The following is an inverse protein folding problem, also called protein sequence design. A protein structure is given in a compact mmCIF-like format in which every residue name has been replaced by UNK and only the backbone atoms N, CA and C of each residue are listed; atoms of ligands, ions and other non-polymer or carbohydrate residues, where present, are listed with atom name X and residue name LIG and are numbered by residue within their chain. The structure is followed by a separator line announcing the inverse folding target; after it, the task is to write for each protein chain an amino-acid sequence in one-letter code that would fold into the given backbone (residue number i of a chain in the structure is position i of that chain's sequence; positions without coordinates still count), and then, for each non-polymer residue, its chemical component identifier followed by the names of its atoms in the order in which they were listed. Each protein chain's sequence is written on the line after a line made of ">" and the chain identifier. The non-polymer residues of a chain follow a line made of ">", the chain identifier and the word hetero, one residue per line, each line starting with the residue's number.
data_IF_816681758636
#
_entry.id   IF_816681758636
#
_cell.length_a   1.000
_cell.length_b   1.000
_cell.length_c   1.000
_cell.angle_alpha   90.00
_cell.angle_beta   90.00
_cell.angle_gamma   90.00
#
_symmetry.space_group_name_H-M   'P 1'
#
loop_
_entity.id
_entity.type
_entity.pdbx_description
1 polymer ?
#
# COMPACT_ATOMS: atom_id res chain seq x y z
N UNK A 1 -29.56 0.39 1.21
CA UNK A 1 -28.41 -0.25 1.34
C UNK A 1 -28.50 -1.46 0.91
N UNK A 2 -27.11 -1.15 0.22
CA UNK A 2 -27.10 -2.85 -0.01
C UNK A 2 -26.61 -3.98 1.04
N UNK A 3 -27.31 -4.90 1.14
CA UNK A 3 -27.35 -6.08 1.46
C UNK A 3 -26.16 -7.57 0.97
N UNK A 4 -25.31 -7.69 1.48
CA UNK A 4 -24.83 -8.53 0.92
C UNK A 4 -23.75 -9.90 2.15
N UNK A 5 -23.10 -10.86 1.62
CA UNK A 5 -22.36 -11.73 2.67
C UNK A 5 -21.26 -12.10 2.12
N UNK A 6 -19.87 -11.37 3.85
CA UNK A 6 -18.83 -11.95 3.61
C UNK A 6 -18.45 -13.10 4.45
N UNK A 7 -17.82 -13.87 3.42
CA UNK A 7 -17.52 -15.62 4.37
C UNK A 7 -18.63 -15.96 4.85
N UNK A 8 -20.08 -15.30 4.30
CA UNK A 8 -21.28 -16.40 4.99
C UNK A 8 -21.91 -15.51 6.14
N UNK A 9 -21.27 -14.48 6.55
CA UNK A 9 -21.65 -13.36 7.53
C UNK A 9 -22.53 -12.35 6.34
N UNK A 10 -23.65 -11.97 7.09
CA UNK A 10 -24.52 -10.92 6.31
C UNK A 10 -24.05 -9.38 7.16
N UNK A 11 -23.68 -8.35 6.23
CA UNK A 11 -23.75 -6.85 6.36
C UNK A 11 -24.38 -6.40 5.60
N UNK A 12 -24.85 -5.11 6.03
CA UNK A 12 -25.10 -4.00 5.56
C UNK A 12 -24.29 -2.47 5.34
N UNK A 13 -24.16 -2.19 3.84
CA UNK A 13 -23.29 -1.17 3.67
C UNK A 13 -23.84 0.35 3.15
N UNK A 14 -23.33 1.55 3.64
CA UNK A 14 -24.18 2.42 2.87
C UNK A 14 -24.05 2.71 1.34
N UNK A 15 -24.63 3.11 0.48
CA UNK A 15 -25.07 2.95 -0.99
C UNK A 15 -23.48 3.73 -1.38
N UNK A 16 -22.74 3.28 -1.82
CA UNK A 16 -21.57 3.68 -2.80
C UNK A 16 -20.44 2.96 -2.16
N UNK A 17 -20.49 2.29 -0.87
CA UNK A 17 -19.39 1.45 -0.59
C UNK A 17 -18.70 0.67 -1.20
N UNK A 18 -17.56 0.48 -0.88
CA UNK A 18 -16.63 -0.46 -2.04
C UNK A 18 -17.16 -2.30 -1.05
N UNK A 19 -16.41 -3.13 -1.81
CA UNK A 19 -16.48 -4.11 -0.97
C UNK A 19 -15.20 -4.69 -0.20
N UNK A 20 -14.28 -3.78 0.06
CA UNK A 20 -13.41 -3.12 0.76
C UNK A 20 -13.90 -2.96 1.50
N UNK A 21 -14.81 -1.57 2.47
CA UNK A 21 -15.28 -1.47 3.05
C UNK A 21 -16.34 -2.61 4.03
N UNK A 22 -16.90 -3.18 3.01
CA UNK A 22 -18.43 -4.32 3.19
C UNK A 22 -17.26 -5.38 4.12
N UNK A 23 -15.94 -5.78 3.35
CA UNK A 23 -15.18 -7.04 4.29
C UNK A 23 -14.52 -6.35 5.53
N UNK A 24 -14.31 -4.97 5.57
CA UNK A 24 -13.95 -4.28 6.95
C UNK A 24 -15.23 -4.49 7.86
N UNK A 25 -16.46 -4.07 7.52
CA UNK A 25 -17.45 -4.50 8.66
C UNK A 25 -17.98 -5.99 8.88
N UNK A 26 -17.68 -6.58 8.12
CA UNK A 26 -17.87 -8.02 8.11
C UNK A 26 -16.40 -8.66 9.43
N UNK A 27 -15.92 -7.31 9.81
CA UNK A 27 -14.61 -7.83 10.82
C UNK A 27 -13.21 -8.83 9.59
N UNK A 28 -13.26 -8.68 8.59
CA UNK A 28 -12.22 -9.16 7.37
C UNK A 28 -11.55 -8.41 7.18
N UNK A 29 -9.92 -8.46 7.74
CA UNK A 29 -8.38 -7.97 7.23
C UNK A 29 -8.60 -8.47 5.98
N UNK A 30 -8.31 -7.48 4.91
CA UNK A 30 -8.19 -7.69 3.41
C UNK A 30 -6.67 -7.04 2.88
N UNK A 31 -5.73 -7.31 2.57
CA UNK A 31 -4.25 -7.25 2.50
C UNK A 31 -4.12 -6.16 1.24
N UNK A 32 -3.57 -4.61 1.66
CA UNK A 32 -3.83 -3.90 0.24
C UNK A 32 -2.41 -3.21 0.56
N UNK A 33 -1.86 -2.51 -0.52
CA UNK A 33 -0.78 -1.54 -0.57
C UNK A 33 -1.07 -0.07 -1.26
N UNK A 34 -2.03 -0.14 -2.27
CA UNK A 34 -2.06 1.15 -3.22
C UNK A 34 -3.33 1.90 -2.37
N UNK A 35 -4.37 1.59 -1.67
CA UNK A 35 -5.40 1.91 -1.38
C UNK A 35 -5.57 2.40 0.43
N UNK A 36 -5.92 3.58 0.63
CA UNK A 36 -5.99 4.24 1.90
C UNK A 36 -7.35 4.95 1.94
N UNK A 37 -8.20 5.27 2.77
CA UNK A 37 -9.91 5.41 3.21
C UNK A 37 -9.39 7.71 2.72
N UNK A 38 -8.35 7.79 2.67
CA UNK A 38 -8.32 9.32 2.69
C UNK A 38 -7.98 9.60 1.34
N UNK A 39 -7.88 8.61 0.34
CA UNK A 39 -7.17 9.26 -0.81
C UNK A 39 -8.18 8.38 -1.83
N UNK A 40 -8.05 8.64 -3.15
CA UNK A 40 -8.80 8.36 -4.46
C UNK A 40 -8.55 6.93 -4.56
N UNK A 41 -9.25 6.03 -5.48
CA UNK A 41 -8.96 4.64 -5.28
C UNK A 41 -8.06 4.43 -6.82
N UNK A 42 -6.53 3.74 -6.25
CA UNK A 42 -5.72 3.85 -7.57
C UNK A 42 -6.11 2.30 -7.84
N UNK A 43 -6.18 1.29 -7.68
CA UNK A 43 -6.75 0.11 -7.83
C UNK A 43 -5.70 -0.93 -8.74
N UNK A 44 -4.38 -0.25 -8.28
CA UNK A 44 -2.93 -1.01 -8.89
C UNK A 44 -2.59 -2.13 -8.55
N UNK A 45 -2.51 -1.84 -7.12
CA UNK A 45 -1.62 -3.33 -6.04
C UNK A 45 -2.07 -4.48 -6.58
N UNK A 46 -3.14 -4.37 -6.41
CA UNK A 46 -3.67 -5.47 -6.88
C UNK A 46 -3.69 -6.69 -5.68
N UNK A 47 -3.37 -6.48 -4.28
CA UNK A 47 -3.25 -6.95 -2.91
C UNK A 47 -4.68 -7.38 -2.81
N UNK A 48 -5.62 -6.28 -3.17
CA UNK A 48 -6.50 -6.55 -2.48
C UNK A 48 -7.92 -8.03 -3.17
N UNK A 49 -7.62 -8.51 -3.50
CA UNK A 49 -8.48 -9.23 -4.56
C UNK A 49 -9.06 -10.20 -3.74
N UNK A 50 -10.47 -10.33 -3.91
CA UNK A 50 -10.94 -11.02 -3.45
C UNK A 50 -12.27 -12.04 -4.70
N UNK A 51 -13.15 -12.87 -4.42
CA UNK A 51 -13.97 -13.76 -5.17
C UNK A 51 -15.58 -13.26 -4.94
N UNK A 52 -15.70 -13.04 -6.17
CA UNK A 52 -17.50 -12.24 -5.88
C UNK A 52 -18.17 -13.62 -6.62
N UNK A 53 -19.49 -13.40 -5.68
CA UNK A 53 -21.03 -14.47 -6.82
C UNK A 53 -21.84 -13.64 -6.42
N UNK A 54 -23.00 -13.86 -7.24
CA UNK A 54 -22.28 -14.33 -8.83
C UNK A 54 -21.47 -13.17 -9.57
N UNK A 55 -20.69 -13.84 -10.60
CA UNK A 55 -19.29 -13.31 -11.03
C UNK A 55 -18.99 -13.66 -11.91
N UNK A 56 -17.71 -13.37 -12.55
CA UNK A 56 -16.88 -13.98 -13.64
C UNK A 56 -15.75 -14.83 -12.74
N UNK A 57 -15.28 -15.82 -13.10
CA UNK A 57 -14.55 -17.09 -12.17
C UNK A 57 -13.07 -16.33 -12.79
N UNK A 58 -12.73 -14.86 -12.05
CA UNK A 58 -11.70 -14.17 -11.70
C UNK A 58 -11.95 -13.21 -10.50
N UNK A 59 -10.75 -13.35 -10.02
CA UNK A 59 -10.78 -12.02 -8.71
C UNK A 59 -11.01 -11.40 -8.78
N UNK A 60 -11.78 -10.20 -8.32
CA UNK A 60 -11.80 -8.92 -8.13
C UNK A 60 -11.34 -7.76 -7.05
N UNK A 61 -10.97 -6.55 -7.68
CA UNK A 61 -9.92 -5.76 -6.67
C UNK A 61 -11.62 -5.35 -5.64
N UNK A 62 -11.23 -5.77 -4.44
CA UNK A 62 -12.15 -5.37 -3.44
C UNK A 62 -12.09 -3.72 -2.97
N UNK A 63 -11.15 -2.92 -3.42
CA UNK A 63 -11.22 -1.85 -2.76
C UNK A 63 -11.73 -0.52 -4.16
N UNK A 64 -12.19 -1.19 -5.22
CA UNK A 64 -12.51 -0.45 -6.81
C UNK A 64 -13.75 -0.98 -7.33
N UNK A 65 -14.26 -2.46 -6.59
CA UNK A 65 -15.20 -2.83 -6.60
C UNK A 65 -16.87 -2.34 -5.80
N UNK A 66 -17.97 -1.66 -6.33
CA UNK A 66 -18.92 -1.07 -5.32
C UNK A 66 -19.42 -2.54 -5.03
N UNK A 67 -19.86 -2.27 -3.78
CA UNK A 67 -20.45 -3.02 -3.02
C UNK A 67 -22.08 -3.47 -3.50
N UNK A 68 -22.72 -4.37 -4.25
CA UNK A 68 -23.73 -4.78 -4.44
C UNK A 68 -25.09 -5.40 -3.46
N UNK A 69 -26.21 -5.47 -4.22
CA UNK A 69 -27.05 -6.51 -3.27
C UNK A 69 -27.03 -7.70 -3.72
N UNK A 70 -27.13 -8.50 -2.43
CA UNK A 70 -26.87 -10.46 -2.70
C UNK A 70 -25.71 -10.87 -2.79
N UNK A 71 -24.52 -9.85 -3.28
CA UNK A 71 -23.29 -10.11 -3.83
C UNK A 71 -22.92 -11.56 -2.05
N UNK A 72 -22.18 -12.59 -2.66
CA UNK A 72 -21.55 -13.45 -1.68
C UNK A 72 -19.65 -13.15 -2.29
N UNK A 73 -18.94 -12.40 -1.05
CA UNK A 73 -17.81 -12.78 -1.51
C UNK A 73 -16.76 -13.47 -0.38
N UNK A 74 -15.84 -14.14 -0.54
CA UNK A 74 -15.09 -15.32 -0.50
C UNK A 74 -13.93 -14.35 -0.47
N UNK A 75 -13.09 -14.00 1.04
CA UNK A 75 -12.28 -13.61 1.19
C UNK A 75 -10.90 -14.54 0.99
N UNK A 76 -10.76 -16.09 1.22
CA UNK A 76 -10.36 -16.70 1.37
C UNK A 76 -10.27 -18.15 0.75
N UNK A 77 -10.81 -18.12 -0.57
CA UNK A 77 -10.79 -19.05 -0.80
C UNK A 77 -9.50 -19.67 -1.97
N UNK A 78 -9.44 -21.08 -2.22
CA UNK A 78 -8.28 -21.27 -3.08
C UNK A 78 -7.90 -20.29 -4.17
N UNK A 79 -8.92 -19.70 -5.38
CA UNK A 79 -8.49 -18.44 -6.03
C UNK A 79 -7.71 -17.46 -5.30
N UNK A 80 -8.54 -17.17 -4.16
CA UNK A 80 -8.00 -15.45 -3.88
C UNK A 80 -6.63 -15.81 -3.20
N UNK A 81 -6.19 -16.91 -2.79
CA UNK A 81 -5.02 -17.29 -1.94
C UNK A 81 -4.05 -17.43 -3.41
N UNK A 82 -4.07 -17.93 -3.86
CA UNK A 82 -3.50 -17.95 -5.27
C UNK A 82 -3.05 -16.74 -6.19
N UNK A 83 -4.18 -15.94 -5.65
CA UNK A 83 -4.33 -14.86 -7.07
C UNK A 83 -3.42 -13.54 -5.64
N UNK A 84 -3.00 -14.06 -4.20
CA UNK A 84 -2.46 -12.65 -4.11
C UNK A 84 -0.92 -13.10 -3.48
N UNK A 85 -0.58 -14.87 -3.82
CA UNK A 85 0.67 -15.07 -4.04
C UNK A 85 1.35 -14.80 -4.65
N UNK A 86 0.59 -15.02 -6.06
CA UNK A 86 1.14 -14.04 -7.25
C UNK A 86 1.26 -12.68 -7.31
N UNK A 87 0.34 -12.29 -6.84
CA UNK A 87 0.77 -10.57 -6.49
C UNK A 87 2.00 -10.45 -5.92
N UNK A 88 2.80 -11.31 -4.96
CA UNK A 88 3.13 -11.01 -3.73
C UNK A 88 4.39 -11.07 -4.78
N UNK A 89 4.49 -12.58 -5.71
CA UNK A 89 5.64 -12.96 -6.41
C UNK A 89 6.01 -11.34 -7.26
N UNK A 90 5.08 -10.78 -7.56
CA UNK A 90 5.35 -10.01 -8.70
C UNK A 90 5.78 -8.43 -7.79
N UNK A 91 5.29 -8.23 -6.97
CA UNK A 91 6.05 -6.94 -5.84
C UNK A 91 7.40 -7.04 -5.25
N UNK A 92 7.63 -8.47 -5.35
CA UNK A 92 9.04 -8.81 -4.69
C UNK A 92 10.37 -9.13 -5.98
N UNK A 93 10.01 -9.36 -6.98
CA UNK A 93 10.64 -9.65 -8.35
C UNK A 93 11.51 -8.60 -8.70
N UNK A 94 11.31 -7.14 -8.05
CA UNK A 94 12.29 -5.97 -7.96
C UNK A 94 12.74 -5.57 -7.15
N UNK A 95 11.97 -6.03 -5.80
CA UNK A 95 12.20 -5.89 -4.22
C UNK A 95 13.29 -6.19 -3.81
N UNK A 96 14.47 -5.20 -3.36
CA UNK A 96 15.91 -5.67 -3.26
C UNK A 96 15.93 -6.06 -1.94
N UNK A 97 16.73 -7.45 -1.46
CA UNK A 97 16.52 -7.86 -0.16
C UNK A 97 17.08 -6.98 1.00
N UNK A 98 16.79 -5.53 1.34
CA UNK A 98 17.55 -4.38 2.07
C UNK A 98 17.09 -4.39 3.43
N UNK A 99 15.87 -5.53 4.11
CA UNK A 99 15.04 -5.77 5.41
C UNK A 99 16.46 -5.08 5.95
N UNK A 100 17.57 -5.81 6.17
CA UNK A 100 18.64 -5.62 7.51
C UNK A 100 19.34 -3.67 7.36
N UNK A 101 19.03 -3.60 5.90
CA UNK A 101 19.78 -1.82 5.74
C UNK A 101 18.52 -1.14 5.66
N UNK A 102 17.34 -1.63 6.24
CA UNK A 102 15.97 -0.61 5.58
C UNK A 102 15.38 -0.27 6.95
N UNK A 103 15.49 1.10 6.95
CA UNK A 103 14.67 1.74 8.33
C UNK A 103 13.45 1.37 8.47
N UNK A 104 12.60 0.76 7.38
CA UNK A 104 11.53 0.52 7.54
C UNK A 104 11.04 -0.94 7.75
N UNK A 105 12.64 -1.65 8.46
CA UNK A 105 12.68 -2.68 8.45
C UNK A 105 12.01 -2.77 10.29
N UNK A 106 10.87 -4.03 10.24
CA UNK A 106 10.40 -4.09 11.53
C UNK A 106 8.67 -3.96 11.41
N UNK A 107 8.54 -2.43 10.72
CA UNK A 107 7.33 -1.93 10.40
C UNK A 107 6.77 -1.37 8.81
N UNK A 108 7.18 -2.71 8.34
CA UNK A 108 6.88 -2.62 6.62
C UNK A 108 5.64 -3.05 6.00
N UNK A 109 4.84 -2.78 5.70
CA UNK A 109 3.93 -3.81 5.10
C UNK A 109 4.24 -4.70 4.62
N UNK A 110 4.63 -4.34 3.42
CA UNK A 110 5.59 -5.13 2.23
C UNK A 110 6.11 -6.88 2.91
N UNK A 111 6.59 -6.08 4.33
CA UNK A 111 7.66 -7.78 5.01
C UNK A 111 5.84 -8.55 5.90
N UNK A 112 5.25 -7.87 5.90
CA UNK A 112 4.23 -8.46 7.13
C UNK A 112 3.41 -9.09 5.88
N UNK A 113 3.17 -8.76 4.57
CA UNK A 113 2.05 -9.47 3.47
C UNK A 113 2.68 -10.35 3.13
N UNK A 114 4.00 -10.45 2.85
CA UNK A 114 4.58 -11.15 2.46
C UNK A 114 5.00 -12.65 3.35
N UNK A 115 5.36 -12.37 4.57
CA UNK A 115 4.89 -13.27 5.38
C UNK A 115 3.36 -13.92 5.60
N UNK A 116 2.69 -13.45 5.23
CA UNK A 116 1.22 -14.48 5.57
C UNK A 116 0.61 -14.54 4.41
N UNK A 117 1.27 -13.86 3.31
CA UNK A 117 0.89 -14.32 1.58
C UNK A 117 1.69 -15.02 0.33
N UNK A 118 3.15 -14.77 0.69
CA UNK A 118 4.49 -15.29 0.21
C UNK A 118 4.50 -16.49 0.24
N UNK A 119 5.94 -16.56 0.28
CA UNK A 119 6.61 -18.01 -0.55
C UNK A 119 7.73 -17.78 -0.01
N UNK A 120 8.42 -18.94 0.26
CA UNK A 120 9.95 -18.74 1.22
C UNK A 120 11.11 -18.73 0.28
N UNK A 121 10.94 -18.27 -1.31
CA UNK A 121 11.86 -18.32 -2.41
C UNK A 121 11.20 -18.00 -3.34
N UNK A 122 12.27 -16.98 -4.19
CA UNK A 122 12.05 -16.64 -5.50
C UNK A 122 12.32 -17.77 -6.61
N UNK A 123 11.32 -17.83 -7.63
CA UNK A 123 11.51 -19.06 -8.69
C UNK A 123 12.55 -17.65 -9.73
N UNK A 124 12.14 -16.84 -9.64
CA UNK A 124 13.26 -15.04 -10.53
C UNK A 124 14.48 -15.26 -10.46
N UNK A 125 15.10 -15.94 -11.36
CA UNK A 125 16.62 -15.38 -11.41
C UNK A 125 17.23 -14.40 -12.16
N UNK A 126 16.23 -13.39 -12.79
CA UNK A 126 16.98 -12.04 -13.48
C UNK A 126 17.35 -11.23 -12.29
N UNK A 127 17.98 -10.48 -12.54
CA UNK A 127 18.73 -9.57 -11.96
C UNK A 127 17.43 -8.43 -11.49
N UNK A 128 17.65 -8.12 -10.30
CA UNK A 128 16.56 -6.77 -9.74
C UNK A 128 17.05 -5.67 -10.63
N UNK A 129 16.14 -4.69 -11.15
CA UNK A 129 16.53 -3.56 -11.29
C UNK A 129 16.79 -2.56 -10.09
N UNK A 130 17.43 -1.69 -10.75
CA UNK A 130 18.07 -0.45 -10.01
C UNK A 130 17.57 0.76 -10.43
N UNK A 131 16.97 1.70 -9.16
CA UNK A 131 16.49 3.15 -9.74
C UNK A 131 17.40 4.00 -8.81
N UNK A 132 17.54 5.14 -9.63
CA UNK A 132 18.39 6.07 -8.94
C UNK A 132 17.63 6.71 -7.88
N UNK A 133 18.27 7.53 -6.66
CA UNK A 133 17.44 7.49 -5.67
C UNK A 133 17.07 9.92 -6.46
N UNK A 134 15.94 10.06 -5.93
CA UNK A 134 15.52 11.10 -5.75
C UNK A 134 15.56 12.43 -4.89
N UNK A 135 15.91 13.41 -5.50
CA UNK A 135 15.53 14.41 -4.06
C UNK A 135 14.12 15.10 -3.97
N UNK A 136 13.97 14.68 -2.89
CA UNK A 136 12.65 14.83 -2.33
C UNK A 136 12.28 15.87 -1.24
N UNK A 137 13.58 16.91 -1.11
CA UNK A 137 13.81 17.87 -0.16
C UNK A 137 14.28 17.18 1.37
N UNK A 138 14.25 18.31 2.40
CA UNK A 138 15.71 18.17 3.70
C UNK A 138 14.82 17.13 4.58
N UNK A 139 13.44 16.43 4.69
CA UNK A 139 12.91 15.59 5.55
C UNK A 139 12.60 13.95 5.41
N UNK A 140 12.77 14.22 3.60
CA UNK A 140 12.60 12.74 3.02
C UNK A 140 13.80 11.81 2.56
N UNK A 141 14.14 11.20 2.77
CA UNK A 141 15.18 10.09 2.65
C UNK A 141 14.63 9.02 1.14
N UNK A 142 15.07 8.48 0.17
CA UNK A 142 14.87 8.47 -1.07
C UNK A 142 15.13 6.82 -0.78
N UNK A 143 14.69 6.26 -1.35
CA UNK A 143 15.61 4.53 -1.35
C UNK A 143 14.65 4.16 -2.61
N UNK A 144 14.79 4.59 -3.93
CA UNK A 144 13.30 4.22 -5.14
C UNK A 144 13.53 2.87 -5.70
N UNK A 145 14.82 2.31 -5.45
CA UNK A 145 14.52 0.58 -6.16
C UNK A 145 14.22 0.22 -5.15
N UNK A 146 13.26 0.88 -4.07
CA UNK A 146 12.60 0.15 -2.72
C UNK A 146 10.96 0.29 -3.19
N UNK A 147 10.65 1.06 -3.82
CA UNK A 147 9.48 1.37 -4.94
C UNK A 147 8.47 0.36 -5.01
N UNK A 148 7.01 -0.01 -4.69
CA UNK A 148 5.93 -0.88 -4.86
C UNK A 148 5.55 -0.10 -5.95
N UNK A 149 5.67 1.19 -6.31
CA UNK A 149 4.91 1.54 -7.15
C UNK A 149 2.99 2.10 -6.94
N UNK A 150 3.24 2.20 -5.57
CA UNK A 150 1.65 2.19 -4.86
C UNK A 150 1.20 3.48 -5.00
N UNK A 151 1.48 4.23 -5.66
CA UNK A 151 1.28 5.67 -5.94
C UNK A 151 0.40 6.70 -4.76
N UNK A 152 0.57 6.03 -3.27
CA UNK A 152 0.10 6.90 -2.59
C UNK A 152 0.47 7.96 -2.31
N UNK A 153 1.63 8.39 -2.42
CA UNK A 153 2.53 9.50 -1.80
C UNK A 153 2.52 10.67 -3.17
N UNK A 154 2.24 10.36 -4.46
CA UNK A 154 1.66 11.41 -5.97
C UNK A 154 0.14 11.76 -5.33
N UNK A 155 -0.84 10.86 -5.16
CA UNK A 155 -1.73 11.43 -4.55
C UNK A 155 -2.47 12.01 -3.69
N UNK A 156 -1.44 12.13 -2.26
CA UNK A 156 -1.32 12.66 -1.69
C UNK A 156 -1.21 13.77 -1.92
N UNK A 157 0.14 14.20 -2.56
CA UNK A 157 0.81 15.47 -2.59
C UNK A 157 -0.59 16.60 -3.84
N UNK A 158 -1.05 15.80 -4.60
CA UNK A 158 -2.48 16.11 -5.77
C UNK A 158 -3.15 16.30 -4.94
N UNK A 159 -3.72 15.23 -4.26
CA UNK A 159 -5.10 15.40 -3.85
C UNK A 159 -5.50 16.33 -2.07
N UNK A 160 -4.71 16.07 -1.35
CA UNK A 160 -4.67 16.64 -0.18
C UNK A 160 -3.50 17.66 0.22
N UNK A 161 -2.25 17.87 -0.24
CA UNK A 161 -1.66 19.07 0.00
C UNK A 161 -1.78 19.75 -1.03
N UNK A 162 -2.20 19.79 -2.37
CA UNK A 162 -2.48 20.38 -3.24
C UNK A 162 -1.30 21.19 -4.24
N UNK A 163 -0.09 20.10 -4.06
CA UNK A 163 1.24 20.74 -4.49
C UNK A 163 1.69 19.37 -5.25
N UNK A 164 1.09 19.29 -6.78
CA UNK A 164 1.55 18.02 -7.35
C UNK A 164 3.12 18.37 -7.55
N UNK A 165 3.97 17.82 -7.10
CA UNK A 165 5.60 17.76 -6.57
C UNK A 165 6.00 16.92 -7.44
N UNK A 166 5.04 15.61 -7.07
CA UNK A 166 5.58 14.09 -6.98
C UNK A 166 4.82 13.55 -8.48
N UNK A 167 5.29 13.14 -8.83
CA UNK A 167 4.71 12.29 -10.19
C UNK A 167 5.12 10.72 -10.92
N UNK A 168 4.79 10.01 -11.35
CA UNK A 168 4.80 8.71 -11.95
C UNK A 168 5.46 8.91 -13.47
N UNK A 169 6.67 8.99 -13.65
CA UNK A 169 7.39 9.57 -14.68
C UNK A 169 7.95 7.80 -15.40
N UNK A 170 7.43 7.92 -16.68
CA UNK A 170 7.63 6.77 -17.50
C UNK A 170 6.38 5.97 -17.80
N UNK A 171 6.82 4.49 -18.33
CA UNK A 171 5.52 3.65 -18.02
C UNK A 171 6.37 2.19 -18.17
N UNK A 172 5.62 0.84 -18.22
CA UNK A 172 6.03 -0.20 -18.09
C UNK A 172 7.07 -0.46 -17.41
N UNK A 173 8.13 -1.20 -17.05
CA UNK A 173 9.37 -1.11 -16.63
C UNK A 173 10.43 -0.09 -16.19
N UNK A 174 9.81 0.89 -17.37
CA UNK A 174 10.67 2.27 -16.55
C UNK A 174 9.88 3.27 -15.90
N UNK A 175 8.75 2.59 -15.60
CA UNK A 175 8.01 3.80 -14.56
C UNK A 175 8.72 4.19 -13.42
N UNK A 176 9.03 5.44 -12.77
CA UNK A 176 9.39 5.81 -12.02
C UNK A 176 8.54 6.86 -10.78
N UNK A 177 8.95 6.85 -9.60
CA UNK A 177 7.98 8.08 -8.83
C UNK A 177 9.02 9.13 -9.02
N UNK A 178 8.96 10.07 -9.25
CA UNK A 178 10.02 10.95 -9.29
C UNK A 178 9.25 12.57 -8.99
N UNK A 179 10.03 13.48 -8.31
CA UNK A 179 9.90 14.68 -8.35
C UNK A 179 9.74 15.67 -9.59
N UNK A 180 8.92 16.29 -9.87
CA UNK A 180 8.59 16.98 -11.17
C UNK A 180 9.11 18.76 -11.03
N UNK A 181 10.13 18.84 -9.99
CA UNK A 181 10.26 20.28 -9.71
C UNK A 181 11.93 19.94 -8.43
N UNK A 182 12.75 20.65 -8.31
CA UNK A 182 13.48 20.73 -7.32
C UNK A 182 13.88 19.83 -6.03
N UNK A 183 12.51 19.72 -5.73
CA UNK A 183 12.38 18.90 -4.96
C UNK A 183 10.25 19.67 -3.99
N UNK A 184 10.13 18.87 -2.98
CA UNK A 184 9.33 18.80 -2.30
C UNK A 184 9.17 20.55 -1.03
N UNK A 185 8.24 21.58 -1.65
CA UNK A 185 8.16 22.65 -0.80
C UNK A 185 6.88 22.58 -0.08
N UNK A 186 7.08 22.30 0.37
CA UNK A 186 5.40 22.15 1.55
C UNK A 186 5.55 21.53 3.15
N UNK A 187 4.96 22.25 3.52
CA UNK A 187 4.62 21.75 5.28
C UNK A 187 4.53 20.42 5.61
N UNK A 188 3.29 19.64 4.51
CA UNK A 188 2.77 18.30 4.75
C UNK A 188 3.72 17.62 4.01
N UNK A 189 4.47 18.10 3.49
CA UNK A 189 5.82 16.90 2.78
C UNK A 189 6.42 15.26 3.19
N UNK A 190 6.40 15.67 4.84
CA UNK A 190 6.49 14.75 6.18
C UNK A 190 5.99 13.34 6.37
N UNK A 191 4.69 13.95 5.75
CA UNK A 191 3.27 12.84 5.60
C UNK A 191 3.66 12.06 4.45
N UNK A 192 4.19 11.94 3.67
CA UNK A 192 4.36 11.06 2.70
C UNK A 192 5.23 9.77 3.53
N UNK A 193 6.19 9.82 4.25
CA UNK A 193 6.77 9.08 4.72
C UNK A 193 5.92 7.85 5.70
N UNK A 194 5.01 8.61 6.34
CA UNK A 194 4.05 7.65 7.07
C UNK A 194 3.07 6.80 5.95
N UNK A 195 2.66 7.37 4.66
CA UNK A 195 2.18 6.53 3.74
C UNK A 195 3.03 5.94 3.20
N UNK A 196 4.07 5.75 2.90
CA UNK A 196 4.48 5.19 1.91
C UNK A 196 5.16 3.58 2.79
N UNK A 197 4.20 2.46 2.42
CA UNK A 197 4.22 1.25 2.79
C UNK A 197 5.12 0.59 2.91
N UNK A 198 6.53 0.93 2.42
CA UNK A 198 8.27 0.38 2.12
C UNK A 198 8.84 1.61 2.42
N UNK A 199 10.15 0.62 2.33
CA UNK A 199 11.32 1.53 2.92
C UNK A 199 11.95 2.65 1.52
N UNK A 200 10.85 2.91 0.76
CA UNK A 200 10.94 3.75 -0.43
C UNK A 200 11.20 4.97 0.25
N UNK A 201 10.56 5.28 1.25
CA UNK A 201 10.75 6.94 1.61
C UNK A 201 10.31 6.88 3.21
N UNK A 202 11.66 7.49 3.64
CA UNK A 202 11.88 7.16 4.67
C UNK A 202 12.37 8.95 5.50
N UNK A 203 12.05 8.82 7.05
CA UNK A 203 12.82 9.58 7.80
C UNK A 203 14.35 10.16 7.97
N UNK A 204 14.33 10.88 7.22
CA UNK A 204 15.99 11.49 7.10
C UNK A 204 16.62 11.44 8.51
N UNK A 205 15.99 12.72 9.04
CA UNK A 205 15.97 13.25 10.57
C UNK A 205 16.47 12.04 11.85
N UNK A 206 15.37 11.09 11.13
CA UNK A 206 15.17 9.72 12.38
C UNK A 206 16.33 8.68 11.43
N UNK A 207 16.47 8.48 9.95
CA UNK A 207 17.03 7.03 9.18
C UNK A 207 17.69 6.60 10.95
N UNK A 208 17.39 5.29 11.54
CA UNK A 208 18.22 4.15 12.02
C UNK A 208 18.58 5.16 13.21
N UNK A 209 18.10 5.85 13.79
CA UNK A 209 17.77 6.10 15.44
C UNK A 209 17.75 4.70 16.17
N UNK A 210 16.59 4.49 15.97
CA UNK A 210 15.49 3.09 16.58
C UNK A 210 14.97 2.57 15.59
N UNK A 211 14.89 1.13 16.03
CA UNK A 211 13.88 0.07 15.58
C UNK A 211 12.53 0.41 16.19
N UNK A 212 11.40 -0.08 15.27
CA UNK A 212 9.91 -0.06 15.91
C UNK A 212 9.72 -0.92 17.38
N UNK A 213 10.64 -1.76 17.54
CA UNK A 213 10.78 -2.67 18.93
C UNK A 213 11.67 -2.63 20.16
N UNK A 214 12.35 -1.41 19.96
CA UNK A 214 13.31 -1.01 20.69
C UNK A 214 12.17 0.89 20.89
N UNK A 215 11.22 0.63 20.53
CA UNK A 215 10.31 2.10 20.87
C UNK A 215 9.36 1.22 21.88
N UNK A 216 9.35 2.56 23.29
CA UNK A 216 8.59 2.97 24.26
C UNK A 216 6.77 3.61 23.86
N UNK A 217 5.92 3.17 23.80
CA UNK A 217 4.74 3.68 24.08
C UNK A 217 4.17 4.45 24.50
N UNK A 218 4.11 6.04 25.23
CA UNK A 218 3.70 6.75 25.82
C UNK A 218 2.77 7.45 25.84
N UNK A 219 1.78 7.49 25.99
CA UNK A 219 0.55 8.27 25.74
C UNK A 219 0.93 9.75 26.10
N UNK A 220 0.24 10.79 25.24
CA UNK A 220 0.71 12.64 25.31
C UNK A 220 0.12 13.26 24.47
N UNK A 221 0.08 14.21 24.55
CA UNK A 221 -0.56 15.21 23.70
C UNK A 221 0.25 15.83 22.72
N UNK A 222 0.53 15.99 21.75
CA UNK A 222 1.32 17.02 21.15
C UNK A 222 1.16 18.19 21.15
N UNK A 223 1.82 19.19 21.52
CA UNK A 223 1.92 20.04 21.76
C UNK A 223 1.60 21.34 20.35
N UNK A 224 2.03 20.62 19.02
CA UNK A 224 1.82 21.27 17.85
C UNK A 224 0.58 21.12 17.16
N UNK A 225 -0.42 20.57 17.55
CA UNK A 225 -1.47 19.65 16.63
C UNK A 225 -2.20 19.39 18.19
N UNK A 226 -2.12 19.35 19.03
CA UNK A 226 -2.90 18.96 20.32
C UNK A 226 -3.74 17.55 19.85
N UNK A 227 -2.97 16.84 19.01
CA UNK A 227 -3.77 15.38 19.21
C UNK A 227 -2.88 14.24 20.14
#
# INVERSE_FOLDING_TARGET
>A
MPKLKVDGVEVEVPAGATVLQACEEAGKEIPRFCYHDRLSIAGNCRMCLVEIKPGPPKPAASCAMPAGENMEVFTDSPMVQHARKGVMEMLLINHPLDCPICDQGGECDLQDQAMGYGVSGSRFEENKRAVVDKYMGPLVQTIMTRCIHCTRCVRFMDEIAGVPAIGALGRGEHMEISTLEAGIASELSGNIIDLCPVGALTSKPYAFVARPWELQKTEGIDVMDAV
#
